data_IF_186899144089
#
_entry.id   IF_186899144089
#
_cell.length_a   1.000
_cell.length_b   1.000
_cell.length_c   1.000
_cell.angle_alpha   90.00
_cell.angle_beta   90.00
_cell.angle_gamma   90.00
#
_symmetry.space_group_name_H-M   'P 1'
#
loop_
_entity.id
_entity.type
_entity.pdbx_description
1 polymer ?
#
# COMPACT_ATOMS: atom_id res chain seq x y z
N UNK A 1 -17.73 0.68 5.80
CA UNK A 1 -16.83 0.15 6.45
C UNK A 1 -15.46 0.81 6.98
N UNK A 2 -14.81 1.13 6.24
CA UNK A 2 -13.27 1.71 6.16
C UNK A 2 -13.45 3.58 6.44
N UNK A 3 -14.44 3.95 5.35
CA UNK A 3 -14.57 5.83 5.59
C UNK A 3 -15.11 5.87 6.79
N UNK A 4 -15.98 5.00 7.28
CA UNK A 4 -16.53 5.34 8.96
C UNK A 4 -15.64 5.51 10.10
N UNK A 5 -14.64 4.01 9.51
CA UNK A 5 -13.43 3.99 10.68
C UNK A 5 -12.56 5.14 10.69
N UNK A 6 -12.19 5.49 9.33
CA UNK A 6 -11.09 6.58 9.24
C UNK A 6 -11.30 8.00 9.53
N UNK A 7 -12.97 7.96 9.26
CA UNK A 7 -13.58 9.68 9.93
C UNK A 7 -13.28 9.29 11.30
N UNK A 8 -13.78 8.56 11.97
CA UNK A 8 -13.99 8.07 13.51
C UNK A 8 -12.22 8.38 14.05
N UNK A 9 -11.14 7.88 13.58
CA UNK A 9 -10.11 7.75 14.36
C UNK A 9 -9.46 9.19 14.29
N UNK A 10 -9.75 9.84 13.05
CA UNK A 10 -8.76 11.36 12.54
C UNK A 10 -10.04 11.99 12.65
N UNK A 11 -10.45 12.30 13.44
CA UNK A 11 -11.54 13.63 14.17
C UNK A 11 -10.87 14.31 14.23
N UNK A 12 -11.16 15.80 14.18
CA UNK A 12 -10.31 17.15 13.72
C UNK A 12 -8.57 16.86 13.42
N UNK A 13 -8.26 16.05 12.89
CA UNK A 13 -6.84 16.11 11.44
C UNK A 13 -7.12 16.74 10.17
N UNK A 14 -6.97 17.75 10.44
CA UNK A 14 -7.32 18.62 8.98
C UNK A 14 -6.08 17.98 7.65
N UNK A 15 -5.20 17.01 8.08
CA UNK A 15 -4.51 16.27 6.93
C UNK A 15 -5.14 15.33 6.28
N UNK A 16 -5.91 14.93 7.01
CA UNK A 16 -6.60 13.43 6.34
C UNK A 16 -7.84 13.98 5.32
N UNK A 17 -7.78 13.56 4.17
CA UNK A 17 -8.54 14.02 3.52
C UNK A 17 -8.90 13.21 2.55
N UNK A 18 -10.04 12.05 2.98
CA UNK A 18 -10.85 11.13 2.06
C UNK A 18 -11.41 11.56 0.44
N UNK A 19 -10.62 10.48 -0.36
CA UNK A 19 -11.20 11.19 -1.58
C UNK A 19 -12.17 10.68 -1.92
N UNK A 20 -12.68 10.88 -3.22
CA UNK A 20 -14.21 10.29 -3.80
C UNK A 20 -13.74 8.65 -3.74
N UNK A 21 -14.67 7.69 -3.85
CA UNK A 21 -14.36 6.54 -4.13
C UNK A 21 -13.59 6.21 -5.55
N UNK A 22 -12.75 5.08 -6.24
CA UNK A 22 -12.06 5.10 -6.29
C UNK A 22 -13.31 3.88 -7.73
N UNK A 23 -13.11 4.34 -9.02
CA UNK A 23 -13.60 3.74 -9.79
C UNK A 23 -13.58 2.21 -10.28
N UNK A 24 -14.20 1.27 -10.63
CA UNK A 24 -13.36 -0.22 -10.84
C UNK A 24 -12.48 -0.30 -11.95
N UNK A 25 -12.73 0.72 -13.27
CA UNK A 25 -11.87 0.51 -14.01
C UNK A 25 -10.17 1.12 -13.40
N UNK A 26 -10.34 1.85 -12.22
CA UNK A 26 -9.05 2.65 -12.29
C UNK A 26 -8.38 1.78 -11.03
N UNK A 27 -9.14 0.85 -10.57
CA UNK A 27 -8.81 -0.26 -9.52
C UNK A 27 -8.12 -1.57 -10.45
N UNK A 28 -8.58 -1.35 -11.48
CA UNK A 28 -8.15 -3.00 -12.73
C UNK A 28 -6.79 -2.46 -13.06
N UNK A 29 -6.67 -1.14 -13.41
CA UNK A 29 -5.89 -0.91 -14.40
C UNK A 29 -4.59 -0.60 -13.68
N UNK A 30 -4.82 -0.51 -12.10
CA UNK A 30 -3.59 -0.48 -10.98
C UNK A 30 -3.01 -1.94 -10.90
N UNK A 31 -4.06 -3.09 -10.96
CA UNK A 31 -3.48 -4.52 -10.74
C UNK A 31 -3.16 -4.66 -11.84
N UNK A 32 -3.25 -4.54 -13.09
CA UNK A 32 -2.70 -4.85 -14.51
C UNK A 32 -1.23 -4.39 -14.69
N UNK A 33 -0.70 -2.76 -14.01
CA UNK A 33 0.42 -2.40 -14.19
C UNK A 33 0.85 -2.79 -13.02
N UNK A 34 0.58 -3.35 -11.70
CA UNK A 34 1.52 -3.41 -10.53
C UNK A 34 2.41 -5.01 -11.24
N UNK A 35 0.84 -5.51 -11.94
CA UNK A 35 1.28 -6.91 -12.38
C UNK A 35 0.56 -8.49 -11.20
N UNK A 36 -0.19 -7.95 -10.24
CA UNK A 36 -0.50 -9.30 -9.62
C UNK A 36 -1.79 -8.83 -8.73
N UNK A 37 -2.43 -9.30 -8.54
CA UNK A 37 -3.74 -9.54 -7.49
C UNK A 37 -3.79 -8.71 -6.51
N UNK A 38 -4.72 -7.96 -6.24
CA UNK A 38 -4.83 -6.77 -4.68
C UNK A 38 -6.03 -8.24 -3.95
N UNK A 39 -5.24 -7.84 -3.05
CA UNK A 39 -6.40 -8.39 -1.97
C UNK A 39 -7.67 -8.04 -1.88
N UNK A 40 -8.63 -8.47 -1.48
CA UNK A 40 -10.06 -8.28 -1.68
C UNK A 40 -10.11 -6.96 -0.72
N UNK A 41 -9.60 -6.76 0.37
CA UNK A 41 -9.53 -5.49 1.31
C UNK A 41 -9.15 -4.30 0.38
N UNK A 42 -8.04 -4.36 0.19
CA UNK A 42 -7.30 -3.31 -0.58
C UNK A 42 -8.23 -2.99 -1.88
N UNK A 43 -9.12 -4.27 -2.41
CA UNK A 43 -9.95 -3.30 -3.32
C UNK A 43 -11.20 -2.59 -2.78
N UNK A 44 -11.59 -3.08 -1.59
CA UNK A 44 -13.42 -2.67 -1.13
C UNK A 44 -12.71 -1.01 -0.25
N UNK A 45 -11.58 -1.07 0.08
CA UNK A 45 -10.81 0.24 0.68
C UNK A 45 -10.79 1.51 -0.61
N UNK A 46 -10.09 1.07 -1.64
CA UNK A 46 -10.27 1.83 -3.01
C UNK A 46 -11.60 2.04 -3.32
N UNK A 47 -12.83 1.52 -3.21
CA UNK A 47 -13.70 1.66 -3.53
C UNK A 47 -14.65 2.40 -2.35
N UNK A 48 -14.30 2.54 -1.26
CA UNK A 48 -14.59 3.49 -0.26
C UNK A 48 -14.12 5.18 -0.75
N UNK A 49 -12.25 4.75 -0.55
CA UNK A 49 -11.87 6.09 -0.70
C UNK A 49 -10.71 5.97 -1.52
N UNK A 50 -10.56 6.82 -2.69
CA UNK A 50 -9.17 6.73 -3.30
C UNK A 50 -8.22 7.84 -2.68
N UNK A 51 -8.04 6.65 -1.85
CA UNK A 51 -6.39 7.36 -0.62
C UNK A 51 -6.83 8.48 0.51
N UNK A 52 -6.57 8.91 1.39
CA UNK A 52 -6.77 9.64 1.98
C UNK A 52 -5.67 10.76 2.07
N UNK A 53 -5.10 11.29 1.13
CA UNK A 53 -3.81 12.42 0.88
C UNK A 53 -2.82 12.36 2.15
N UNK A 54 -2.70 11.30 3.12
CA UNK A 54 -1.89 11.66 3.95
C UNK A 54 -1.26 9.82 4.07
N UNK A 55 -1.69 9.03 4.04
CA UNK A 55 -0.79 7.68 4.43
C UNK A 55 -1.30 6.57 3.52
N UNK A 56 -2.61 6.54 3.20
CA UNK A 56 -3.24 6.04 2.33
C UNK A 56 -3.15 6.55 0.68
N UNK A 57 -2.83 5.22 -0.52
CA UNK A 57 -2.30 5.55 -1.65
C UNK A 57 -3.78 5.43 -2.39
N UNK A 58 -3.80 6.58 -3.35
CA UNK A 58 -4.56 6.28 -4.42
C UNK A 58 -4.13 5.11 -5.51
N UNK A 59 -5.15 4.89 -6.42
CA UNK A 59 -4.98 4.01 -7.44
C UNK A 59 -3.63 4.53 -8.11
N UNK A 60 -3.51 5.94 -8.30
CA UNK A 60 -2.70 6.43 -9.26
C UNK A 60 -1.36 6.33 -8.42
N UNK A 61 -1.49 6.60 -6.73
CA UNK A 61 -0.70 6.75 -6.24
C UNK A 61 0.07 5.55 -6.18
N UNK A 62 -0.47 4.17 -6.27
CA UNK A 62 0.11 2.95 -6.33
C UNK A 62 0.55 2.92 -7.44
N UNK A 63 0.17 3.46 -8.45
CA UNK A 63 0.76 3.00 -9.99
C UNK A 63 2.10 3.90 -10.13
N UNK A 64 2.27 4.91 -9.53
CA UNK A 64 3.32 6.00 -9.90
C UNK A 64 4.79 5.73 -9.01
N UNK A 65 4.18 4.78 -7.78
CA UNK A 65 5.30 4.46 -6.79
C UNK A 65 5.70 3.01 -7.47
N UNK A 66 5.45 1.91 -8.14
CA UNK A 66 5.47 1.37 -8.92
C UNK A 66 6.40 1.61 -10.33
N UNK A 67 6.07 2.54 -10.75
CA UNK A 67 6.40 3.40 -12.19
C UNK A 67 8.17 3.91 -11.28
N UNK A 68 8.02 4.30 -10.44
CA UNK A 68 9.13 5.04 -10.26
C UNK A 68 10.08 4.04 -9.64
N UNK A 69 9.72 3.13 -8.87
CA UNK A 69 10.79 2.22 -8.68
C UNK A 69 11.40 1.29 -9.60
N UNK A 70 10.67 1.10 -10.46
CA UNK A 70 11.20 0.61 -12.10
C UNK A 70 12.09 1.12 -12.73
N UNK A 71 11.97 2.40 -12.12
CA UNK A 71 12.83 3.56 -13.08
C UNK A 71 14.05 3.11 -12.17
N UNK A 72 14.21 3.62 -11.14
CA UNK A 72 15.16 3.58 -10.18
C UNK A 72 16.06 2.79 -9.50
N UNK A 73 15.12 1.73 -8.99
CA UNK A 73 15.92 0.71 -8.11
C UNK A 73 16.91 0.05 -9.51
N UNK A 74 16.91 -0.48 -10.39
CA UNK A 74 17.81 -1.50 -11.54
C UNK A 74 18.95 -0.90 -11.90
N UNK A 75 19.29 1.05 -11.37
CA UNK A 75 20.41 1.42 -11.58
C UNK A 75 21.33 0.72 -10.25
N UNK A 76 20.72 0.64 -9.43
CA UNK A 76 21.10 0.01 -8.15
C UNK A 76 21.41 -1.13 -7.46
N UNK A 77 20.35 -1.53 -8.20
CA UNK A 77 20.51 -3.79 -7.64
C UNK A 77 20.16 -4.34 -9.37
N UNK A 78 21.26 -5.61 -8.45
CA UNK A 78 20.83 -6.44 -9.44
C UNK A 78 19.33 -7.21 -10.01
N UNK A 79 19.40 -7.28 -11.39
CA UNK A 79 17.40 -8.07 -11.22
C UNK A 79 16.99 -8.94 -9.98
N UNK A 80 17.78 -10.16 -9.11
CA UNK A 80 17.41 -11.09 -8.83
C UNK A 80 17.31 -9.98 -7.32
N UNK A 81 17.61 -9.10 -6.99
CA UNK A 81 18.00 -8.38 -6.08
C UNK A 81 16.63 -7.16 -6.05
N UNK A 82 15.91 -6.63 -7.11
CA UNK A 82 14.93 -5.85 -7.58
C UNK A 82 13.61 -6.77 -7.45
N UNK A 83 13.66 -7.80 -7.88
CA UNK A 83 13.04 -8.74 -8.12
C UNK A 83 12.36 -8.85 -6.20
N UNK A 84 13.44 -9.58 -5.90
CA UNK A 84 13.09 -10.62 -4.38
C UNK A 84 12.85 -9.05 -3.25
N UNK A 85 13.47 -8.08 -3.40
CA UNK A 85 13.46 -6.72 -2.54
C UNK A 85 12.21 -5.59 -2.42
N UNK A 86 11.62 -5.66 -4.03
CA UNK A 86 11.35 -4.53 -4.57
C UNK A 86 9.98 -4.90 -5.02
N UNK A 87 10.13 -5.88 -6.34
CA UNK A 87 8.98 -5.88 -6.71
C UNK A 87 7.92 -6.92 -6.90
N UNK A 88 8.45 -7.56 -5.28
CA UNK A 88 7.40 -8.32 -4.94
C UNK A 88 6.68 -8.28 -3.46
N UNK A 89 5.89 -7.11 -3.87
CA UNK A 89 5.35 -6.38 -3.12
C UNK A 89 4.57 -5.59 -3.77
N UNK A 90 3.03 -5.43 -2.98
CA UNK A 90 2.33 -4.08 -3.69
C UNK A 90 2.22 -3.11 -2.27
N UNK A 91 3.39 -1.93 -2.66
CA UNK A 91 2.74 -0.59 -1.84
C UNK A 91 1.61 0.08 -2.15
N UNK A 92 0.85 0.01 -0.76
CA UNK A 92 -0.43 0.77 -0.77
C UNK A 92 -0.59 1.91 0.28
N UNK A 93 0.47 1.77 0.93
CA UNK A 93 0.58 3.27 2.28
C UNK A 93 1.84 3.75 2.20
N UNK A 94 1.99 4.57 3.05
CA UNK A 94 3.51 5.04 3.15
C UNK A 94 3.12 5.95 4.56
N UNK A 95 4.68 5.75 5.11
CA UNK A 95 4.62 6.91 6.12
C UNK A 95 4.94 7.96 6.40
N UNK A 96 5.76 8.34 5.00
CA UNK A 96 5.87 9.95 4.68
C UNK A 96 7.27 9.87 5.06
N UNK A 97 7.83 8.99 5.34
CA UNK A 97 9.55 9.29 5.57
C UNK A 97 10.06 8.13 4.56
N UNK A 98 9.95 7.45 3.73
CA UNK A 98 10.25 6.68 2.40
C UNK A 98 10.07 5.57 2.58
N UNK A 99 9.65 4.97 3.95
CA UNK A 99 9.03 3.33 3.95
C UNK A 99 7.16 3.66 3.71
N UNK A 100 7.11 2.28 3.21
CA UNK A 100 5.70 2.00 2.77
C UNK A 100 5.31 0.54 3.38
N UNK A 101 3.65 0.37 3.48
CA UNK A 101 3.15 -0.08 4.14
C UNK A 101 2.79 -1.14 2.45
N UNK A 102 2.62 -2.57 2.86
CA UNK A 102 2.90 -3.53 1.77
C UNK A 102 2.00 -4.98 2.26
N UNK A 103 1.71 -5.34 1.12
CA UNK A 103 1.62 -6.87 1.22
C UNK A 103 2.18 -7.30 0.37
N UNK A 104 2.64 -8.85 0.98
CA UNK A 104 4.06 -9.48 0.43
C UNK A 104 3.43 -10.43 -0.81
N UNK A 105 4.09 -11.00 -2.23
CA UNK A 105 3.86 -11.47 -3.02
C UNK A 105 4.62 -13.03 -2.90
N UNK A 106 3.92 -14.15 -2.73
CA UNK A 106 4.36 -15.78 -2.79
C UNK A 106 5.08 -15.79 -3.94
N UNK A 107 6.11 -16.88 -3.82
CA UNK A 107 6.93 -17.22 -5.32
C UNK A 107 5.95 -17.78 -6.03
N UNK A 108 4.93 -18.12 -5.93
CA UNK A 108 4.14 -18.66 -6.86
C UNK A 108 3.59 -18.15 -7.73
N UNK A 109 3.43 -16.35 -7.02
CA UNK A 109 3.09 -15.12 -7.58
C UNK A 109 1.39 -15.15 -7.09
N UNK A 110 0.85 -15.79 -5.88
CA UNK A 110 -0.24 -15.14 -4.98
C UNK A 110 0.19 -14.20 -4.06
N UNK A 111 -0.86 -13.02 -4.03
CA UNK A 111 -0.77 -12.64 -3.04
C UNK A 111 -0.94 -13.02 -2.02
N UNK A 112 -0.24 -12.97 -0.19
CA UNK A 112 -0.71 -13.27 0.79
C UNK A 112 -1.37 -12.02 1.48
N UNK A 113 -2.72 -12.43 1.70
CA UNK A 113 -3.70 -11.29 2.13
C UNK A 113 -3.74 -11.45 4.03
N UNK A 114 -3.16 -12.91 4.21
CA UNK A 114 -3.65 -12.72 5.90
C UNK A 114 -2.29 -11.29 6.89
N UNK A 115 -1.38 -10.80 5.98
CA UNK A 115 -0.77 -10.02 6.88
C UNK A 115 -0.19 -8.90 6.39
N UNK A 116 -0.33 -7.59 6.50
CA UNK A 116 0.28 -6.15 6.13
C UNK A 116 1.96 -6.20 6.83
N UNK A 117 2.70 -5.66 6.04
CA UNK A 117 4.42 -5.32 6.38
C UNK A 117 4.83 -3.93 6.28
N UNK A 118 5.72 -3.38 7.35
CA UNK A 118 6.35 -2.38 6.46
C UNK A 118 7.84 -2.79 5.97
N UNK A 119 7.52 -1.72 4.73
CA UNK A 119 8.95 -2.16 4.19
C UNK A 119 10.09 -0.91 4.16
N UNK A 120 10.96 -1.20 4.69
CA UNK A 120 11.69 -0.48 5.25
C UNK A 120 13.20 0.23 3.64
N UNK A 121 13.11 1.27 3.57
CA UNK A 121 13.73 1.59 2.43
C UNK A 121 15.80 1.86 2.71
N UNK A 122 15.84 1.77 3.75
CA UNK A 122 17.43 1.86 4.38
C UNK A 122 17.90 0.83 3.48
N UNK A 123 17.19 -0.32 4.19
CA UNK A 123 17.66 -1.75 4.03
C UNK A 123 17.51 -2.80 3.20
N UNK A 124 16.18 -2.22 3.05
CA UNK A 124 14.79 -3.62 2.44
C UNK A 124 14.56 -4.34 3.30
N UNK A 125 14.46 -4.13 4.44
CA UNK A 125 13.77 -5.08 5.41
C UNK A 125 11.99 -4.88 5.22
N UNK A 126 11.58 -6.06 5.41
CA UNK A 126 10.19 -6.50 5.66
C UNK A 126 10.27 -6.77 7.02
N UNK A 127 8.83 -6.16 7.85
CA UNK A 127 8.49 -6.65 9.14
C UNK A 127 7.37 -6.37 9.05
N UNK A 128 6.16 -7.46 9.55
CA UNK A 128 5.33 -7.95 10.15
C UNK A 128 4.70 -6.75 10.84
N UNK A 129 3.49 -5.86 10.66
CA UNK A 129 2.71 -4.75 11.56
C UNK A 129 1.50 -5.07 11.47
N UNK A 130 0.85 -5.88 10.94
CA UNK A 130 -0.69 -5.84 11.13
C UNK A 130 -1.46 -6.61 10.50
N UNK A 131 -2.31 -7.66 10.73
CA UNK A 131 -3.29 -8.45 10.60
C UNK A 131 -3.91 -8.38 9.10
N UNK A 132 -4.11 -6.91 8.74
CA UNK A 132 -5.22 -6.89 7.82
C UNK A 132 -4.76 -5.53 7.78
N UNK A 133 -5.68 -4.76 6.73
CA UNK A 133 -5.96 -2.76 7.06
C UNK A 133 -6.47 -2.78 7.48
N UNK A 134 -7.77 -3.16 8.26
CA UNK A 134 -8.11 -2.52 9.12
C UNK A 134 -7.11 -2.62 10.35
N UNK A 135 -6.38 -3.32 10.78
CA UNK A 135 -5.60 -3.38 11.68
C UNK A 135 -4.37 -1.91 11.47
N UNK A 136 -4.14 -2.24 10.50
CA UNK A 136 -3.29 -1.35 10.43
C UNK A 136 -3.55 0.32 10.32
N UNK A 137 -4.48 0.77 9.69
CA UNK A 137 -5.07 1.95 9.61
C UNK A 137 -5.63 2.09 11.13
N UNK A 138 -6.12 1.54 12.32
CA UNK A 138 -6.38 1.59 13.54
C UNK A 138 -4.91 1.92 13.88
N UNK A 139 -4.15 0.99 14.08
CA UNK A 139 -2.37 1.04 14.65
C UNK A 139 -1.83 2.52 14.00
N UNK A 140 -1.78 2.68 12.83
CA UNK A 140 -1.20 3.94 12.42
C UNK A 140 -2.04 4.89 12.79
N UNK A 141 -3.25 5.38 12.98
CA UNK A 141 -3.79 6.23 13.41
C UNK A 141 -3.65 6.68 14.90
N UNK A 142 -3.65 5.90 15.71
CA UNK A 142 -2.96 5.56 17.34
C UNK A 142 -2.00 6.05 17.47
N UNK A 143 -0.55 5.67 16.70
CA UNK A 143 0.48 6.11 16.54
C UNK A 143 1.14 4.49 17.43
N UNK A 144 0.34 3.17 16.69
CA UNK A 144 0.89 1.95 17.44
C UNK A 144 2.17 1.30 16.22
N UNK A 145 2.37 1.64 15.44
CA UNK A 145 3.15 1.33 14.48
C UNK A 145 4.68 1.84 14.00
#
# INVERSE_FOLDING_TARGET
MYREMIEALTEGNKWVKLQAPCPENRITEAEEYVGFVFPQELKALLRETDGDRYFLLSAEGIIDNVKTNREIFPEYLEPDEFEEKINRFIFFATNGCGDYYCYRVLPNGETDGSAVYIWEHELFEIRKVAENIADLITKYYKDEV
#
